data_IF_855457291181
#
_entry.id   IF_855457291181
#
_cell.length_a   1.000
_cell.length_b   1.000
_cell.length_c   1.000
_cell.angle_alpha   90.00
_cell.angle_beta   90.00
_cell.angle_gamma   90.00
#
_symmetry.space_group_name_H-M   'P 1'
#
loop_
_entity.id
_entity.type
_entity.pdbx_description
1 polymer ?
#
# COMPACT_ATOMS: atom_id res chain seq x y z
N UNK A 1 101.06 -0.22 10.07
CA UNK A 1 101.21 1.27 10.75
C UNK A 1 100.05 2.00 10.09
N UNK A 2 98.94 2.85 11.49
CA UNK A 2 98.83 3.75 11.42
C UNK A 2 98.16 4.51 10.06
N UNK A 3 97.12 5.41 9.94
CA UNK A 3 95.89 6.05 10.62
C UNK A 3 95.11 6.53 9.25
N UNK A 4 93.68 6.57 9.93
CA UNK A 4 92.20 6.55 9.07
C UNK A 4 91.97 7.73 8.51
N UNK A 5 91.22 7.77 7.71
CA UNK A 5 90.46 8.75 7.28
C UNK A 5 88.77 8.23 7.24
N UNK A 6 87.61 9.47 8.02
CA UNK A 6 86.40 9.25 7.79
C UNK A 6 85.77 10.30 7.27
N UNK A 7 84.53 9.84 6.83
CA UNK A 7 82.97 11.34 6.30
C UNK A 7 83.03 11.09 4.98
N UNK A 8 81.62 10.97 4.51
CA UNK A 8 80.71 11.31 4.72
C UNK A 8 79.62 10.47 4.39
N UNK A 9 77.67 10.10 4.92
CA UNK A 9 77.09 10.04 4.37
C UNK A 9 76.21 10.85 3.40
N UNK A 10 75.78 10.40 2.66
CA UNK A 10 74.15 10.85 1.62
C UNK A 10 73.45 10.19 1.40
N UNK A 11 72.18 10.26 2.01
CA UNK A 11 71.11 9.02 1.81
C UNK A 11 70.26 9.29 0.47
N UNK A 12 70.41 9.10 -0.53
CA UNK A 12 69.62 9.41 -1.50
C UNK A 12 68.48 8.42 -1.64
N UNK A 13 67.35 9.06 -1.52
CA UNK A 13 65.90 8.98 -1.74
C UNK A 13 65.51 8.13 -2.78
N UNK A 14 64.67 7.30 -3.24
CA UNK A 14 63.97 6.58 -4.22
C UNK A 14 62.67 7.74 -4.66
N UNK A 15 62.78 8.15 -5.90
CA UNK A 15 61.71 8.92 -6.63
C UNK A 15 60.78 7.96 -6.60
N UNK A 16 59.92 8.33 -6.21
CA UNK A 16 57.76 7.49 -6.03
C UNK A 16 57.07 8.36 -7.07
N UNK A 17 57.18 7.33 -8.30
CA UNK A 17 56.36 7.86 -9.46
C UNK A 17 54.63 8.14 -8.77
N UNK A 18 53.83 9.14 -8.59
CA UNK A 18 52.66 9.49 -8.40
C UNK A 18 51.64 8.31 -9.29
N UNK A 19 51.04 8.27 -8.67
CA UNK A 19 49.88 7.06 -9.09
C UNK A 19 49.09 8.37 -9.48
N UNK A 20 48.53 7.94 -10.71
CA UNK A 20 47.14 9.00 -11.21
C UNK A 20 46.05 8.24 -10.65
N UNK A 21 45.82 8.93 -10.10
CA UNK A 21 44.00 8.40 -9.73
C UNK A 21 42.73 8.58 -10.67
N UNK A 22 42.76 8.36 -11.20
CA UNK A 22 41.65 8.05 -12.24
C UNK A 22 40.30 8.68 -11.59
N UNK A 23 39.60 9.75 -11.45
CA UNK A 23 38.72 10.18 -10.63
C UNK A 23 37.40 9.41 -12.02
N UNK A 24 36.77 8.86 -11.55
CA UNK A 24 35.53 8.04 -11.95
C UNK A 24 35.49 9.55 -11.13
N UNK A 25 33.63 10.09 -11.65
CA UNK A 25 32.63 10.99 -11.50
C UNK A 25 31.85 9.92 -10.16
N UNK A 26 31.90 9.73 -9.28
CA UNK A 26 31.33 9.41 -7.81
C UNK A 26 29.77 9.51 -8.29
N UNK A 27 28.72 8.57 -8.46
CA UNK A 27 27.34 8.56 -9.02
C UNK A 27 27.02 9.24 -7.16
N UNK A 28 26.64 10.35 -7.97
CA UNK A 28 25.56 10.93 -6.62
C UNK A 28 24.32 9.79 -6.23
N UNK A 29 24.66 9.62 -5.02
CA UNK A 29 24.03 8.35 -3.89
C UNK A 29 22.70 9.61 -4.21
N UNK A 30 21.52 9.65 -4.89
CA UNK A 30 19.93 10.25 -4.47
C UNK A 30 20.19 10.41 -2.93
N UNK A 31 20.20 11.61 -2.11
CA UNK A 31 20.52 12.22 -1.15
C UNK A 31 18.88 11.80 -0.38
N UNK A 32 18.58 10.69 0.26
CA UNK A 32 17.57 10.36 1.01
C UNK A 32 17.26 11.89 1.98
N UNK A 33 17.85 13.03 2.36
CA UNK A 33 17.47 13.63 3.14
C UNK A 33 16.55 14.84 2.81
N UNK A 34 15.68 14.77 2.01
CA UNK A 34 14.42 15.42 1.68
C UNK A 34 12.81 14.73 1.70
N UNK A 35 12.69 13.84 2.44
CA UNK A 35 11.60 12.84 2.40
C UNK A 35 10.94 14.04 3.55
N UNK A 36 9.83 14.80 2.80
CA UNK A 36 8.60 15.55 3.53
C UNK A 36 8.49 14.68 4.49
N UNK A 37 7.77 15.31 6.02
CA UNK A 37 6.74 14.86 6.61
C UNK A 37 6.00 13.63 6.09
N UNK A 38 5.12 14.01 4.94
CA UNK A 38 4.03 13.26 4.44
C UNK A 38 5.08 12.04 3.54
N UNK A 39 6.22 12.16 3.13
CA UNK A 39 6.94 10.78 2.30
C UNK A 39 7.82 9.88 3.49
N UNK A 40 7.74 10.77 4.46
CA UNK A 40 8.30 9.88 5.52
C UNK A 40 7.12 8.66 6.00
N UNK A 41 6.24 9.51 6.14
CA UNK A 41 4.78 8.72 6.80
C UNK A 41 4.29 7.37 5.95
N UNK A 42 4.50 8.07 4.54
CA UNK A 42 4.54 6.80 3.68
C UNK A 42 5.61 5.54 3.34
N UNK A 43 6.58 5.89 4.30
CA UNK A 43 7.73 4.75 4.29
C UNK A 43 7.73 3.50 4.89
N UNK A 44 6.24 3.75 5.31
CA UNK A 44 5.62 2.33 6.09
C UNK A 44 5.57 1.04 5.20
N UNK A 45 6.86 0.09 4.98
CA UNK A 45 7.31 -0.55 3.77
C UNK A 45 6.42 -1.98 3.88
N UNK A 46 5.36 -2.31 4.99
CA UNK A 46 4.77 -3.19 5.47
C UNK A 46 3.16 -3.01 4.46
N UNK A 47 2.52 -1.99 4.84
CA UNK A 47 1.56 -1.69 4.43
C UNK A 47 1.42 -1.33 2.51
N UNK A 48 2.61 -1.00 2.19
CA UNK A 48 2.71 -0.35 1.01
C UNK A 48 2.78 -1.79 -0.32
N UNK A 49 3.30 -2.57 0.24
CA UNK A 49 3.27 -3.56 -0.74
C UNK A 49 1.51 -4.50 -0.66
N UNK A 50 0.61 -4.48 0.02
CA UNK A 50 -0.78 -4.48 -0.43
C UNK A 50 -1.74 -3.64 0.14
N UNK A 51 -1.59 -2.76 -0.52
CA UNK A 51 -2.59 -1.31 -0.27
C UNK A 51 -4.33 -1.78 -0.16
N UNK A 52 -4.72 -1.92 0.73
CA UNK A 52 -6.18 -1.67 0.35
C UNK A 52 -6.99 -0.48 -0.48
N UNK A 53 -7.68 -0.99 -1.44
CA UNK A 53 -8.44 0.11 -2.63
C UNK A 53 -9.60 0.70 -1.72
N UNK A 54 -9.97 0.22 -0.68
CA UNK A 54 -11.37 0.43 0.27
C UNK A 54 -11.07 2.52 0.49
N UNK A 55 -10.62 3.35 0.06
CA UNK A 55 -10.40 4.65 0.50
C UNK A 55 -10.15 5.21 -1.17
N UNK A 56 -10.18 4.35 -2.17
CA UNK A 56 -10.19 4.83 -3.48
C UNK A 56 -11.22 5.34 -3.85
N UNK A 57 -11.42 6.03 -5.17
CA UNK A 57 -12.71 6.72 -5.59
C UNK A 57 -13.57 5.39 -6.40
N UNK A 58 -14.35 5.54 -6.46
CA UNK A 58 -15.27 4.45 -7.34
C UNK A 58 -14.82 3.94 -8.81
N UNK A 59 -14.62 4.89 -8.87
CA UNK A 59 -13.87 5.16 -10.77
C UNK A 59 -12.58 4.70 -10.76
N UNK A 60 -12.17 4.25 -9.85
CA UNK A 60 -10.55 4.20 -9.99
C UNK A 60 -10.52 2.34 -9.60
N UNK A 61 -11.36 2.15 -8.50
CA UNK A 61 -11.90 0.61 -8.10
C UNK A 61 -12.45 0.02 -9.56
N UNK A 62 -13.77 0.90 -10.42
CA UNK A 62 -14.11 0.73 -11.42
C UNK A 62 -12.44 0.11 -12.58
N UNK A 63 -12.17 1.45 -12.66
CA UNK A 63 -11.11 1.09 -13.50
C UNK A 63 -9.78 -0.64 -13.08
N UNK A 64 -9.44 -0.18 -11.95
CA UNK A 64 -9.08 -1.40 -11.73
C UNK A 64 -9.29 -2.85 -12.04
N UNK A 65 -11.24 -3.10 -11.63
CA UNK A 65 -11.98 -3.88 -12.17
C UNK A 65 -11.46 -4.37 -14.04
N UNK A 66 -12.18 -3.24 -14.25
CA UNK A 66 -11.80 -3.25 -15.65
C UNK A 66 -10.51 -4.00 -16.33
N UNK A 67 -9.53 -3.52 -15.98
CA UNK A 67 -8.31 -4.00 -16.59
C UNK A 67 -7.95 -5.18 -16.19
N UNK A 68 -8.21 -5.42 -14.41
CA UNK A 68 -7.82 -6.60 -14.36
C UNK A 68 -8.54 -7.90 -14.92
N UNK A 69 -9.79 -7.62 -16.08
CA UNK A 69 -10.48 -8.54 -16.66
C UNK A 69 -9.53 -8.99 -17.93
N UNK A 70 -8.95 -7.60 -18.39
CA UNK A 70 -8.30 -7.75 -19.44
C UNK A 70 -6.61 -8.39 -19.53
N UNK A 71 -6.13 -8.13 -18.23
CA UNK A 71 -4.64 -8.58 -18.19
C UNK A 71 -4.50 -8.13 -17.30
N UNK A 72 -2.88 -8.66 -16.93
CA UNK A 72 -2.29 -7.84 -15.54
C UNK A 72 -2.20 -6.54 -15.29
N UNK A 73 -2.25 -6.07 -14.54
CA UNK A 73 -2.37 -4.37 -14.54
C UNK A 73 -0.97 -3.69 -13.54
N UNK A 74 -1.02 -3.15 -14.47
CA UNK A 74 0.27 -2.09 -14.60
C UNK A 74 -0.19 -0.43 -13.69
N UNK A 75 0.51 -0.64 -12.62
CA UNK A 75 0.39 0.72 -11.91
C UNK A 75 1.79 1.33 -11.81
N UNK A 76 1.67 3.05 -11.51
CA UNK A 76 2.57 4.00 -10.89
C UNK A 76 2.36 4.21 -9.48
N UNK A 77 3.07 4.23 -9.08
CA UNK A 77 3.31 3.84 -7.55
C UNK A 77 4.43 5.04 -7.01
N UNK A 78 3.79 6.32 -6.74
CA UNK A 78 4.52 7.23 -6.11
C UNK A 78 4.14 7.90 -5.10
N UNK A 79 5.10 7.87 -4.24
CA UNK A 79 4.86 8.31 -2.36
C UNK A 79 3.60 7.58 -1.64
N UNK A 80 2.45 8.21 -1.62
CA UNK A 80 1.59 7.38 -1.13
C UNK A 80 0.07 7.67 -2.20
N UNK A 81 0.52 7.46 -3.52
CA UNK A 81 -0.25 7.68 -4.46
C UNK A 81 -0.38 6.46 -5.50
N UNK A 82 -1.30 5.45 -5.99
CA UNK A 82 -1.79 4.48 -6.77
C UNK A 82 -1.97 4.80 -7.52
N UNK A 83 -1.84 4.70 -8.81
CA UNK A 83 -2.68 5.27 -10.08
C UNK A 83 -2.51 4.35 -11.01
N UNK A 84 -3.70 2.97 -11.73
CA UNK A 84 -3.79 2.39 -12.54
C UNK A 84 -3.47 2.85 -13.80
N UNK A 85 -2.30 2.30 -14.15
CA UNK A 85 -1.98 2.78 -16.31
C UNK A 85 -2.65 2.04 -16.83
N UNK A 86 -4.04 2.90 -17.00
CA UNK A 86 -5.03 2.02 -17.98
C UNK A 86 -4.88 2.05 -19.22
N UNK A 87 -4.13 2.42 -19.82
CA UNK A 87 -3.36 1.94 -21.42
C UNK A 87 -2.11 1.52 -21.45
N UNK A 88 -1.58 1.27 -20.36
CA UNK A 88 -0.58 -0.27 -20.61
C UNK A 88 -0.86 -1.16 -20.33
N UNK A 89 -0.89 -1.84 -21.60
CA UNK A 89 -0.89 -3.68 -21.61
C UNK A 89 0.08 -4.38 -20.80
N UNK A 90 -0.53 -5.35 -20.12
CA UNK A 90 0.49 -6.03 -19.55
C UNK A 90 0.33 -8.23 -20.34
N UNK A 91 1.24 -8.65 -20.74
CA UNK A 91 0.89 -9.98 -21.14
C UNK A 91 0.72 -10.73 -19.58
N UNK A 92 -0.15 -11.61 -19.58
CA UNK A 92 -0.48 -12.49 -18.68
C UNK A 92 -2.51 -12.44 -18.37
N UNK A 93 -2.62 -13.18 -17.12
CA UNK A 93 -3.74 -13.10 -16.86
C UNK A 93 -4.19 -13.64 -15.28
N UNK A 94 -5.30 -12.60 -14.65
CA UNK A 94 -5.39 -13.45 -13.29
C UNK A 94 -6.65 -14.58 -13.28
N UNK A 95 -6.09 -15.75 -12.93
CA UNK A 95 -7.11 -16.87 -12.30
C UNK A 95 -7.54 -16.69 -10.83
N UNK A 96 -8.67 -16.81 -10.70
CA UNK A 96 -9.63 -16.97 -9.56
C UNK A 96 -9.56 -18.19 -8.69
N UNK A 97 -8.79 -17.95 -7.61
CA UNK A 97 -8.69 -18.54 -6.22
C UNK A 97 -9.92 -18.64 -5.02
N UNK A 98 -10.55 -19.36 -5.17
CA UNK A 98 -11.57 -19.33 -4.38
C UNK A 98 -11.44 -19.51 -3.18
N UNK A 99 -11.85 -18.76 -2.14
CA UNK A 99 -11.15 -19.33 -0.49
C UNK A 99 -12.67 -19.33 0.30
N UNK A 100 -12.15 -19.84 1.36
CA UNK A 100 -13.11 -19.60 2.57
C UNK A 100 -13.58 -18.42 2.86
N UNK A 101 -14.60 -18.26 3.24
CA UNK A 101 -15.02 -16.71 3.45
C UNK A 101 -14.48 -16.23 4.86
N UNK A 102 -14.11 -15.00 4.74
CA UNK A 102 -13.24 -14.55 5.92
C UNK A 102 -13.57 -13.14 5.90
N UNK A 103 -14.33 -13.19 7.74
CA UNK A 103 -14.65 -11.51 7.80
C UNK A 103 -13.64 -10.44 8.40
N UNK A 104 -13.75 -9.28 8.17
CA UNK A 104 -12.11 -8.78 9.09
C UNK A 104 -13.02 -6.80 9.07
N UNK A 105 -12.76 -7.03 10.25
CA UNK A 105 -13.16 -5.43 10.78
C UNK A 105 -12.34 -4.61 11.31
N UNK A 106 -11.97 -3.73 10.89
CA UNK A 106 -10.68 -2.73 10.94
C UNK A 106 -11.40 -1.23 11.57
N UNK A 107 -11.15 -0.98 13.12
CA UNK A 107 -11.29 0.28 13.56
C UNK A 107 -10.35 1.20 13.41
N UNK A 108 -9.98 2.55 12.93
CA UNK A 108 -9.12 3.76 13.29
C UNK A 108 -9.70 4.60 13.91
N UNK A 109 -9.47 5.06 15.03
CA UNK A 109 -9.08 6.29 16.00
C UNK A 109 -7.94 7.34 15.96
N UNK A 110 -7.33 7.10 15.60
CA UNK A 110 -6.21 8.17 14.71
C UNK A 110 -5.49 8.35 13.52
N UNK A 111 -4.87 9.67 13.37
CA UNK A 111 -4.29 9.72 12.10
C UNK A 111 -3.41 8.92 12.19
N UNK A 112 -2.47 8.65 12.77
CA UNK A 112 -1.29 7.47 12.85
C UNK A 112 -2.32 5.99 12.69
N UNK A 113 -2.91 5.50 13.01
CA UNK A 113 -3.50 4.09 12.61
C UNK A 113 -4.10 4.46 11.48
N UNK A 114 -4.78 6.29 10.88
CA UNK A 114 -5.17 5.94 9.57
C UNK A 114 -4.04 5.85 8.68
N UNK A 115 -3.02 6.53 8.51
CA UNK A 115 -1.89 6.46 7.74
C UNK A 115 -1.18 5.49 7.70
N UNK A 116 -1.18 4.00 8.88
CA UNK A 116 -0.92 3.00 8.91
C UNK A 116 -1.89 1.96 8.21
N UNK A 117 -2.84 2.04 8.28
CA UNK A 117 -3.66 0.07 7.90
C UNK A 117 -4.41 1.03 6.39
N UNK A 118 -4.51 2.60 5.45
CA UNK A 118 -5.10 2.83 4.70
C UNK A 118 -4.31 3.73 3.95
N UNK A 119 -3.07 3.63 3.83
CA UNK A 119 -1.95 4.71 3.08
C UNK A 119 -2.58 5.35 1.90
N UNK A 120 -3.11 5.03 1.10
CA UNK A 120 -3.44 5.55 -0.36
C UNK A 120 -4.22 6.33 -0.10
N UNK A 121 -5.19 6.27 0.66
CA UNK A 121 -6.07 7.40 0.55
C UNK A 121 -6.29 8.21 1.91
N UNK A 122 -5.06 8.02 3.13
CA UNK A 122 -5.38 8.61 4.65
C UNK A 122 -6.00 10.05 4.08
N UNK A 123 -5.21 11.01 3.97
CA UNK A 123 -5.23 12.29 3.43
C UNK A 123 -6.49 12.65 3.17
N UNK A 124 -7.30 11.96 1.94
CA UNK A 124 -9.17 12.17 2.16
C UNK A 124 -10.02 11.86 3.15
N UNK A 125 -9.73 11.36 4.21
CA UNK A 125 -10.33 10.69 5.24
C UNK A 125 -9.73 11.75 6.57
N UNK A 126 -8.56 12.17 6.44
CA UNK A 126 -8.22 12.71 7.59
C UNK A 126 -9.94 13.69 8.56
N UNK A 127 -10.13 14.50 7.13
CA UNK A 127 -11.50 15.13 7.94
C UNK A 127 -12.56 14.76 8.60
N UNK A 128 -12.79 13.20 8.01
CA UNK A 128 -13.74 12.16 8.58
C UNK A 128 -13.65 11.82 9.73
N UNK A 129 -12.18 11.50 10.13
CA UNK A 129 -11.53 10.89 11.27
C UNK A 129 -11.96 12.35 12.11
N UNK A 130 -11.66 13.20 11.95
CA UNK A 130 -11.40 14.45 13.00
C UNK A 130 -13.03 14.32 13.08
N UNK A 131 -14.10 14.44 12.34
CA UNK A 131 -15.26 14.95 12.93
C UNK A 131 -15.99 13.91 13.45
N UNK A 132 -15.71 12.86 13.06
CA UNK A 132 -16.59 11.67 13.72
C UNK A 132 -15.66 11.02 14.65
N UNK A 133 -14.61 10.94 15.05
CA UNK A 133 -13.65 10.12 15.99
C UNK A 133 -13.08 8.76 15.70
N UNK A 134 -13.85 8.12 14.82
CA UNK A 134 -13.51 6.43 14.63
C UNK A 134 -13.67 6.40 12.93
N UNK A 135 -13.15 5.54 12.23
CA UNK A 135 -13.45 4.85 10.93
C UNK A 135 -13.68 3.53 11.02
N UNK A 136 -14.77 2.95 10.40
CA UNK A 136 -14.37 1.46 10.41
C UNK A 136 -14.81 0.89 9.02
N UNK A 137 -14.11 0.06 9.00
CA UNK A 137 -13.79 -0.48 7.84
C UNK A 137 -14.19 -2.28 7.92
N UNK A 138 -15.50 -3.03 7.20
CA UNK A 138 -16.31 -3.90 7.50
C UNK A 138 -15.88 -4.83 6.33
N UNK A 139 -14.93 -5.83 6.22
CA UNK A 139 -14.56 -6.53 5.04
C UNK A 139 -15.14 -7.80 5.25
N UNK A 140 -15.56 -8.48 3.88
CA UNK A 140 -15.97 -10.04 3.75
C UNK A 140 -14.95 -9.85 2.51
N UNK A 141 -13.95 -11.45 2.29
CA UNK A 141 -12.83 -11.84 1.40
C UNK A 141 -13.97 -13.36 1.35
N UNK A 142 -13.24 -13.47 0.06
CA UNK A 142 -14.44 -14.40 -1.01
C UNK A 142 -13.02 -15.33 -1.81
N UNK A 143 -12.25 -14.87 -1.80
CA UNK A 143 -11.12 -15.31 -2.64
C UNK A 143 -10.21 -14.39 -3.76
N UNK A 144 -9.38 -14.50 -4.50
CA UNK A 144 -8.03 -13.64 -4.44
C UNK A 144 -7.43 -14.13 -6.05
N UNK A 145 -7.79 -12.92 -6.81
CA UNK A 145 -7.27 -12.99 -8.73
C UNK A 145 -5.39 -13.03 -8.22
N UNK A 146 -4.80 -14.22 -9.27
CA UNK A 146 -3.74 -14.13 -8.99
C UNK A 146 -3.16 -14.81 -10.42
N UNK A 147 -2.43 -13.65 -10.15
CA UNK A 147 -1.34 -14.00 -12.05
C UNK A 147 -0.78 -15.26 -12.22
N UNK A 148 -1.53 -15.71 -13.07
CA UNK A 148 -0.29 -16.83 -14.05
C UNK A 148 1.12 -16.74 -14.11
N UNK A 149 1.18 -15.74 -14.14
CA UNK A 149 3.29 -15.32 -13.60
C UNK A 149 3.35 -14.04 -12.62
N UNK A 150 4.67 -14.27 -12.38
CA UNK A 150 5.26 -13.28 -11.06
C UNK A 150 6.80 -12.65 -11.77
N UNK A 151 7.08 -12.40 -13.08
CA UNK A 151 7.94 -11.68 -13.62
C UNK A 151 7.56 -11.08 -14.65
N UNK A 152 7.46 -10.08 -15.04
CA UNK A 152 7.15 -8.76 -15.86
C UNK A 152 8.70 -7.76 -16.33
N UNK A 153 8.73 -8.31 -17.39
CA UNK A 153 9.97 -7.36 -17.65
C UNK A 153 9.53 -5.97 -18.55
N UNK A 154 10.36 -4.90 -18.32
CA UNK A 154 9.77 -3.64 -19.10
C UNK A 154 9.84 -3.69 -20.65
N UNK A 155 9.98 -4.32 -20.69
CA UNK A 155 10.20 -4.46 -22.62
C UNK A 155 9.19 -4.93 -23.21
N UNK A 156 8.48 -6.20 -22.09
CA UNK A 156 7.68 -6.76 -22.61
C UNK A 156 5.98 -6.06 -22.71
N UNK A 157 6.17 -4.83 -21.71
CA UNK A 157 5.10 -3.89 -21.68
C UNK A 157 4.58 -2.96 -22.97
N UNK A 158 2.96 -3.16 -23.51
CA UNK A 158 2.81 -3.00 -24.55
C UNK A 158 1.87 -1.44 -24.21
N UNK A 159 2.09 -0.21 -25.36
CA UNK A 159 0.75 1.19 -25.67
C UNK A 159 1.60 1.99 -24.38
N UNK A 160 0.51 3.01 -23.58
CA UNK A 160 1.27 3.79 -22.77
C UNK A 160 2.00 3.71 -21.27
N UNK A 161 2.86 3.35 -21.24
CA UNK A 161 3.30 2.69 -19.96
C UNK A 161 4.58 3.34 -19.63
N UNK A 162 4.80 4.60 -19.82
CA UNK A 162 5.96 5.70 -19.18
C UNK A 162 5.97 5.52 -17.45
N UNK A 163 6.38 5.75 -17.11
CA UNK A 163 6.31 5.95 -15.23
C UNK A 163 5.68 4.81 -14.22
N UNK A 164 5.36 3.56 -15.57
CA UNK A 164 5.13 2.08 -15.03
C UNK A 164 6.04 1.84 -13.48
N UNK A 165 6.20 1.36 -12.72
CA UNK A 165 6.42 1.11 -10.99
C UNK A 165 6.23 -0.30 -11.13
N UNK A 166 5.25 -0.79 -10.91
CA UNK A 166 5.03 -1.95 -10.04
C UNK A 166 3.58 -2.66 -11.37
N UNK A 167 4.01 -3.76 -11.09
CA UNK A 167 2.36 -4.72 -11.51
C UNK A 167 1.91 -5.72 -10.75
N UNK A 168 0.51 -5.56 -10.52
CA UNK A 168 -0.16 -6.18 -9.58
C UNK A 168 -0.24 -7.72 -9.62
N UNK A 169 0.34 -8.93 -8.81
CA UNK A 169 0.37 -9.84 -9.05
C UNK A 169 -0.61 -10.55 -8.39
N UNK A 170 -1.60 -10.10 -7.50
CA UNK A 170 -2.85 -10.20 -7.09
C UNK A 170 -3.54 -9.64 -6.44
N UNK A 171 -4.82 -9.79 -6.57
CA UNK A 171 -6.15 -8.81 -6.14
C UNK A 171 -6.82 -9.48 -4.95
N UNK A 172 -6.70 -9.25 -4.13
CA UNK A 172 -8.03 -9.80 -3.12
C UNK A 172 -9.42 -9.34 -3.65
N UNK A 173 -10.71 -10.45 -3.94
CA UNK A 173 -11.67 -10.29 -3.87
C UNK A 173 -12.43 -10.43 -2.84
N UNK A 174 -13.56 -9.47 -2.93
CA UNK A 174 -14.47 -9.16 -1.16
C UNK A 174 -15.82 -8.36 -1.89
N UNK A 175 -15.73 -8.01 -0.53
CA UNK A 175 -17.50 -6.46 -0.43
C UNK A 175 -17.07 -5.99 0.94
N UNK A 176 -16.77 -4.46 0.64
CA UNK A 176 -16.14 -3.46 2.04
C UNK A 176 -17.48 -2.54 2.07
N UNK A 177 -17.43 -2.11 3.28
CA UNK A 177 -18.21 -0.67 3.79
C UNK A 177 -17.62 0.00 4.64
N UNK A 178 -17.15 1.18 4.36
CA UNK A 178 -16.25 2.48 5.10
C UNK A 178 -17.07 3.04 6.18
N UNK A 179 -17.27 3.19 6.91
CA UNK A 179 -18.19 4.03 7.50
C UNK A 179 -17.03 5.34 8.70
N UNK A 180 -17.85 6.71 8.87
CA UNK A 180 -17.69 7.29 9.77
C UNK A 180 -18.36 7.13 11.09
N UNK A 181 -18.01 7.21 12.49
CA UNK A 181 -18.42 7.03 13.65
C UNK A 181 -18.20 7.67 14.45
N UNK A 182 -19.07 8.75 15.27
CA UNK A 182 -18.91 9.39 16.17
C UNK A 182 -18.17 8.31 17.57
N UNK A 183 -16.56 8.84 18.20
CA UNK A 183 -16.29 8.01 18.77
C UNK A 183 -16.69 7.99 20.19
N UNK A 184 -17.36 7.01 20.63
CA UNK A 184 -17.96 6.88 21.95
C UNK A 184 -16.75 6.41 23.47
N UNK A 185 -15.96 7.58 23.37
CA UNK A 185 -15.38 7.95 24.47
C UNK A 185 -15.99 9.05 25.19
N UNK A 186 -17.36 9.15 25.04
CA UNK A 186 -17.81 9.97 26.09
C UNK A 186 -18.98 8.95 26.83
N UNK A 187 -18.89 8.69 28.33
CA UNK A 187 -19.93 8.25 28.65
C UNK A 187 -20.99 8.82 28.67
N UNK A 188 -22.31 8.43 27.98
CA UNK A 188 -23.33 8.89 28.42
C UNK A 188 -24.50 7.87 29.09
N UNK A 189 -23.97 7.78 30.62
CA UNK A 189 -25.06 7.15 31.24
C UNK A 189 -25.64 8.71 31.33
N UNK A 190 -26.66 8.77 30.76
CA UNK A 190 -27.87 9.88 30.62
C UNK A 190 -28.87 8.80 31.19
N UNK A 191 -29.58 8.36 32.69
CA UNK A 191 -31.08 8.27 32.38
C UNK A 191 -31.75 9.44 32.46
N UNK A 192 -32.13 9.38 31.65
CA UNK A 192 -33.57 10.25 31.50
C UNK A 192 -34.55 9.58 32.31
N UNK A 193 -34.95 9.72 33.07
CA UNK A 193 -35.83 9.73 33.51
C UNK A 193 -37.10 10.38 32.48
N UNK A 194 -38.11 9.44 32.24
CA UNK A 194 -39.49 9.59 32.22
C UNK A 194 -39.66 10.86 30.72
N UNK A 195 -39.26 10.31 29.30
CA UNK A 195 -40.71 11.33 28.53
C UNK A 195 -40.36 9.93 26.83
N UNK A 196 -41.49 9.61 27.26
CA UNK A 196 -41.78 8.76 25.67
C UNK A 196 -41.21 9.47 24.47
N UNK A 197 -40.38 9.16 23.53
CA UNK A 197 -40.44 9.55 21.84
C UNK A 197 -39.53 8.61 21.48
N UNK A 198 -40.00 7.61 20.51
CA UNK A 198 -38.97 6.69 19.32
C UNK A 198 -38.25 7.64 18.67
N UNK A 199 -37.08 7.62 19.08
CA UNK A 199 -35.84 8.01 18.19
C UNK A 199 -34.83 7.10 18.63
N UNK A 200 -34.62 5.97 17.28
CA UNK A 200 -34.16 4.75 17.53
C UNK A 200 -33.06 5.53 16.87
N UNK A 201 -31.88 5.59 17.24
CA UNK A 201 -30.25 7.29 17.20
C UNK A 201 -29.58 6.23 15.77
N UNK A 202 -30.39 6.41 14.64
CA UNK A 202 -29.55 6.21 13.53
C UNK A 202 -28.47 7.39 13.41
N UNK A 203 -28.10 8.31 14.25
CA UNK A 203 -27.60 9.51 14.22
C UNK A 203 -25.93 9.65 13.99
N UNK A 204 -25.81 8.38 14.68
CA UNK A 204 -23.69 8.08 14.81
C UNK A 204 -23.08 7.74 13.63
N UNK A 205 -23.83 7.20 12.93
CA UNK A 205 -23.10 6.37 11.44
C UNK A 205 -23.31 6.83 10.09
N UNK A 206 -21.97 7.69 9.78
CA UNK A 206 -22.02 8.09 8.17
C UNK A 206 -21.66 7.06 6.77
N UNK A 207 -22.33 6.11 6.31
CA UNK A 207 -21.68 5.46 5.63
C UNK A 207 -20.90 6.50 4.30
N UNK A 208 -19.46 6.03 4.21
CA UNK A 208 -18.30 7.22 3.02
C UNK A 208 -18.77 6.16 1.97
N UNK A 209 -18.46 5.27 1.80
CA UNK A 209 -17.89 4.18 0.64
C UNK A 209 -18.76 2.30 0.86
N UNK A 210 -18.79 2.11 -0.46
CA UNK A 210 -19.57 0.45 -0.13
C UNK A 210 -18.35 0.18 -1.83
N UNK A 211 -18.38 -1.11 -1.92
CA UNK A 211 -18.35 -1.84 -2.18
C UNK A 211 -18.34 -3.59 -2.64
N UNK A 212 -18.87 -4.26 -3.73
CA UNK A 212 -19.47 -5.48 -3.66
C UNK A 212 -20.84 -5.61 -2.94
N UNK A 213 -21.13 -6.64 -2.98
CA UNK A 213 -22.14 -7.16 -1.91
C UNK A 213 -22.03 -8.54 -0.93
N UNK A 214 -21.71 -7.62 0.66
CA UNK A 214 -21.09 -8.88 1.67
C UNK A 214 -21.93 -9.77 1.61
N UNK A 215 -23.62 -9.66 1.75
CA UNK A 215 -24.20 -10.74 1.70
C UNK A 215 -24.06 -11.81 0.73
N UNK A 216 -23.90 -11.45 -0.84
CA UNK A 216 -22.93 -12.50 -1.33
C UNK A 216 -22.04 -13.18 -1.20
N UNK A 217 -21.45 -12.84 -0.63
CA UNK A 217 -20.09 -13.02 0.48
C UNK A 217 -20.13 -14.59 1.31
N UNK A 218 -21.40 -14.63 1.92
CA UNK A 218 -21.63 -15.55 2.79
C UNK A 218 -22.03 -16.75 2.20
N UNK A 219 -23.02 -16.55 1.08
CA UNK A 219 -23.13 -18.19 0.22
C UNK A 219 -21.98 -18.53 0.27
N UNK A 220 -22.32 -20.01 0.42
CA UNK A 220 -21.43 -21.21 -0.39
C UNK A 220 -20.96 -21.23 -1.55
N UNK A 221 -20.33 -21.26 -2.26
CA UNK A 221 -20.11 -21.29 -3.93
C UNK A 221 -19.71 -22.61 -3.89
N UNK A 222 -20.60 -23.81 -4.61
CA UNK A 222 -20.68 -24.98 -4.67
C UNK A 222 -18.95 -25.43 -5.41
N UNK A 223 -18.24 -24.98 -5.48
CA UNK A 223 -17.14 -25.54 -5.58
C UNK A 223 -15.96 -25.63 -4.48
N UNK A 224 -16.42 -25.60 -3.29
CA UNK A 224 -15.34 -25.61 -2.38
C UNK A 224 -15.62 -26.41 -1.02
N UNK A 225 -17.46 -27.68 -1.51
CA UNK A 225 -18.09 -28.00 -0.09
C UNK A 225 -17.13 -29.71 -0.26
N UNK A 226 -16.39 -29.62 -1.26
CA UNK A 226 -15.22 -30.84 -1.09
C UNK A 226 -13.90 -30.99 -0.52
N UNK A 227 -13.81 -29.57 0.22
CA UNK A 227 -12.32 -29.79 1.14
C UNK A 227 -12.78 -29.61 2.91
N UNK A 228 -14.29 -30.02 2.80
CA UNK A 228 -14.76 -29.62 4.10
C UNK A 228 -14.44 -31.15 4.90
N UNK A 229 -13.76 -32.51 4.38
CA UNK A 229 -14.07 -33.65 4.73
C UNK A 229 -12.70 -34.38 4.54
N UNK A 230 -11.79 -34.12 5.04
CA UNK A 230 -10.64 -34.85 5.11
C UNK A 230 -9.75 -34.93 6.62
#
# INVERSE_FOLDING_TARGET
MIAPVVLAAATGGCARVPAARSQLPEAATPDLGTATADQARCSVRRSADRPLVVEWPAADRAALEARAQQGLVAVRYEGCTMEVLTHCEVDGRYEFLALSPKQERVAIRSTDELYARLPVGAAGLEGKLEHGGELVVDMSIVGRQQADRHVVSYDELTGRCDGVTHVLTGLTVGAFTLHALASSEAGAQVEVAGAGAGAVHERSRELLTRDGDPRACERPRAGMAGLATT
#
